data_IF_275301403372
#
_entry.id   IF_275301403372
#
_cell.length_a   1.000
_cell.length_b   1.000
_cell.length_c   1.000
_cell.angle_alpha   90.00
_cell.angle_beta   90.00
_cell.angle_gamma   90.00
#
_symmetry.space_group_name_H-M   'P 1'
#
loop_
_entity.id
_entity.type
_entity.pdbx_description
1 polymer ?
#
# COMPACT_ATOMS: atom_id res chain seq x y z
N UNK A 1 37.15 3.61 9.31
CA UNK A 1 35.73 3.56 9.23
C UNK A 1 35.30 3.44 10.49
N UNK A 2 33.65 4.75 10.37
CA UNK A 2 33.02 4.51 11.77
C UNK A 2 32.35 3.19 11.77
N UNK A 3 31.70 2.72 12.76
CA UNK A 3 30.89 1.67 13.19
C UNK A 3 29.34 1.95 12.94
N UNK A 4 28.48 1.09 12.64
CA UNK A 4 27.53 1.35 12.13
C UNK A 4 26.35 2.28 13.15
N UNK A 5 26.88 2.05 14.48
CA UNK A 5 26.33 2.26 14.84
C UNK A 5 26.17 4.15 15.95
N UNK A 6 27.86 4.01 15.56
CA UNK A 6 28.27 5.56 15.67
C UNK A 6 27.94 6.41 14.09
N UNK A 7 27.69 5.63 12.98
CA UNK A 7 26.80 6.45 11.77
C UNK A 7 25.49 6.62 12.27
N UNK A 8 24.60 5.68 12.60
CA UNK A 8 23.57 5.54 13.21
C UNK A 8 22.99 6.44 14.13
N UNK A 9 23.91 7.35 15.15
CA UNK A 9 24.00 8.36 16.07
C UNK A 9 24.53 9.23 15.38
N UNK A 10 25.03 9.88 14.07
CA UNK A 10 25.24 10.55 13.65
C UNK A 10 24.02 11.34 12.93
N UNK A 11 23.92 10.32 12.11
CA UNK A 11 22.21 10.68 11.16
C UNK A 11 21.10 10.59 11.82
N UNK A 12 20.80 10.65 13.19
CA UNK A 12 19.75 11.00 13.44
C UNK A 12 19.31 12.50 14.17
N UNK A 13 21.16 13.07 14.25
CA UNK A 13 21.23 14.66 14.26
C UNK A 13 21.16 15.33 13.10
N UNK A 14 20.93 14.77 11.80
CA UNK A 14 20.67 15.80 10.39
C UNK A 14 19.21 15.55 9.87
N UNK A 15 19.21 16.86 9.56
CA UNK A 15 18.09 16.71 8.80
C UNK A 15 17.79 15.96 7.30
N UNK A 16 16.70 15.16 6.81
CA UNK A 16 16.53 14.47 6.09
C UNK A 16 17.37 14.94 4.74
N UNK A 17 17.36 16.79 4.26
CA UNK A 17 17.91 17.22 3.51
C UNK A 17 19.49 16.79 3.90
N UNK A 18 19.85 16.95 4.36
CA UNK A 18 21.47 16.60 4.82
C UNK A 18 22.05 15.59 4.94
N UNK A 19 20.72 14.43 5.57
CA UNK A 19 21.27 13.12 5.08
C UNK A 19 21.30 13.01 3.59
N UNK A 20 20.56 13.33 2.72
CA UNK A 20 20.52 13.38 1.30
C UNK A 20 21.54 13.94 0.66
N UNK A 21 22.40 15.02 0.99
CA UNK A 21 23.38 15.89 0.66
C UNK A 21 24.40 14.94 0.79
N UNK A 22 24.45 14.19 2.10
CA UNK A 22 25.52 13.21 2.30
C UNK A 22 25.70 11.88 1.44
N UNK A 23 24.53 11.59 1.01
CA UNK A 23 24.72 10.54 0.00
C UNK A 23 25.28 10.77 -1.27
N UNK A 24 25.18 12.03 -1.44
CA UNK A 24 25.70 12.24 -3.02
C UNK A 24 27.15 12.45 -3.13
N UNK A 25 27.51 12.83 -2.30
CA UNK A 25 28.86 12.55 -1.50
C UNK A 25 29.69 11.47 -2.28
N UNK A 26 29.57 10.20 -2.47
CA UNK A 26 29.91 8.98 -2.59
C UNK A 26 28.86 7.99 -3.08
N UNK A 27 29.40 7.32 -3.96
CA UNK A 27 28.26 5.82 -3.82
C UNK A 27 28.74 4.86 -2.89
N UNK A 28 29.67 4.68 -2.17
CA UNK A 28 29.60 4.25 -0.92
C UNK A 28 29.36 4.65 -0.01
N UNK A 29 29.29 5.58 0.29
CA UNK A 29 28.64 6.71 1.22
C UNK A 29 26.66 6.51 1.65
N UNK A 30 26.67 6.84 -0.08
CA UNK A 30 25.21 6.57 -0.64
C UNK A 30 24.27 5.06 -0.15
N UNK A 31 25.48 4.05 -0.47
CA UNK A 31 25.33 1.92 -0.09
C UNK A 31 25.38 2.16 1.49
N UNK A 32 26.36 2.80 2.34
CA UNK A 32 26.58 2.52 3.75
C UNK A 32 24.83 3.14 4.34
N UNK A 33 24.99 4.77 3.88
CA UNK A 33 24.06 5.16 4.96
C UNK A 33 22.13 5.20 4.02
N UNK A 34 22.07 4.36 3.08
CA UNK A 34 21.03 4.51 2.67
C UNK A 34 20.11 3.43 3.89
N UNK A 35 20.11 2.29 4.07
CA UNK A 35 19.48 1.48 5.50
C UNK A 35 19.56 2.21 6.62
N UNK A 36 20.30 3.72 7.08
CA UNK A 36 20.32 4.18 8.40
C UNK A 36 19.53 5.35 7.65
N UNK A 37 18.96 5.81 7.07
CA UNK A 37 17.36 7.03 6.44
C UNK A 37 16.28 6.52 6.28
N UNK A 38 15.48 5.88 7.50
CA UNK A 38 13.54 5.46 7.02
C UNK A 38 13.14 5.59 6.10
N UNK A 39 13.61 7.05 6.11
CA UNK A 39 12.45 8.68 5.48
C UNK A 39 13.09 8.64 4.05
N UNK A 40 14.02 7.54 3.21
CA UNK A 40 14.06 7.36 1.97
C UNK A 40 13.20 6.32 1.64
N UNK A 41 12.57 5.12 2.70
CA UNK A 41 11.76 4.21 2.16
C UNK A 41 10.58 4.56 2.49
N UNK A 42 10.10 5.94 3.07
CA UNK A 42 9.15 6.22 3.34
C UNK A 42 8.61 7.36 2.02
N UNK A 43 7.96 6.62 1.13
CA UNK A 43 7.00 7.33 0.23
C UNK A 43 5.61 7.62 0.26
N UNK A 44 5.00 8.36 -0.07
CA UNK A 44 3.62 9.13 0.17
C UNK A 44 2.84 8.37 -1.71
N UNK A 45 1.91 7.16 -1.06
CA UNK A 45 1.23 6.80 -2.38
C UNK A 45 0.36 8.16 -2.05
N UNK A 46 -0.52 8.66 -3.29
CA UNK A 46 -1.68 9.08 -3.28
C UNK A 46 -2.90 8.56 -3.45
N UNK A 47 -2.62 7.49 -4.71
CA UNK A 47 -3.85 6.50 -4.32
C UNK A 47 -3.08 4.82 -5.49
N UNK A 48 -3.62 4.36 -4.82
CA UNK A 48 -3.31 2.77 -5.04
C UNK A 48 -4.78 1.94 -5.63
N UNK A 49 -4.39 1.82 -7.25
CA UNK A 49 -5.45 0.72 -7.67
C UNK A 49 -5.07 -0.62 -7.64
N UNK A 50 -5.39 -1.67 -6.74
CA UNK A 50 -4.86 -2.88 -6.94
C UNK A 50 -6.29 -3.78 -8.29
N UNK A 51 -5.48 -4.11 -8.77
CA UNK A 51 -6.61 -5.29 -9.63
C UNK A 51 -5.74 -7.07 -9.95
N UNK A 52 -6.68 -7.55 -9.66
CA UNK A 52 -5.93 -9.02 -10.47
C UNK A 52 -6.68 -9.20 -11.55
N UNK A 53 -6.07 -10.22 -12.57
CA UNK A 53 -6.59 -11.01 -13.64
C UNK A 53 -6.07 -12.45 -13.99
N UNK A 54 -6.46 -13.33 -13.65
CA UNK A 54 -6.32 -14.80 -13.57
C UNK A 54 -5.26 -15.11 -12.44
N UNK A 55 -3.83 -14.94 -12.68
CA UNK A 55 -2.64 -14.96 -11.71
C UNK A 55 -1.82 -14.04 -11.72
N UNK A 56 -2.13 -13.13 -12.28
CA UNK A 56 -1.49 -11.60 -11.95
C UNK A 56 -2.04 -10.72 -11.01
N UNK A 57 -1.42 -9.69 -10.41
CA UNK A 57 -1.54 -9.17 -9.70
C UNK A 57 -1.34 -7.54 -10.36
N UNK A 58 -1.98 -6.96 -10.66
CA UNK A 58 -1.52 -5.46 -11.23
C UNK A 58 -1.70 -3.91 -10.11
N UNK A 59 -0.52 -3.26 -10.02
CA UNK A 59 -0.92 -2.11 -9.17
C UNK A 59 -1.13 -0.58 -9.80
N UNK A 60 -2.23 -0.20 -10.13
CA UNK A 60 -1.65 1.52 -10.51
C UNK A 60 -1.32 2.00 -9.22
N UNK A 61 -0.07 2.89 -9.31
CA UNK A 61 0.13 3.65 -8.16
C UNK A 61 0.50 5.16 -8.78
N UNK A 62 -0.09 6.15 -8.06
CA UNK A 62 -0.11 7.19 -8.31
C UNK A 62 1.08 8.26 -6.79
N UNK A 63 1.84 8.21 -7.03
CA UNK A 63 3.00 8.98 -6.16
C UNK A 63 3.03 10.94 -6.53
N UNK A 64 3.38 11.62 -5.52
CA UNK A 64 3.46 13.25 -5.82
C UNK A 64 4.50 13.93 -5.73
N UNK A 65 5.49 12.76 -5.43
CA UNK A 65 7.06 12.94 -4.97
C UNK A 65 7.96 12.48 -6.01
N UNK A 66 8.91 13.42 -6.45
CA UNK A 66 10.06 12.84 -7.33
C UNK A 66 11.35 12.35 -6.95
N UNK A 67 10.95 11.63 -5.70
CA UNK A 67 12.13 10.31 -5.80
C UNK A 67 11.32 8.98 -5.58
N UNK A 68 10.34 8.73 -6.61
CA UNK A 68 9.89 7.60 -7.41
C UNK A 68 10.12 6.65 -7.96
N UNK A 69 11.45 7.09 -8.55
CA UNK A 69 12.09 6.20 -9.58
C UNK A 69 13.27 5.23 -9.16
N UNK A 70 13.50 5.52 -7.92
CA UNK A 70 14.24 5.37 -7.03
C UNK A 70 13.59 4.17 -6.20
N UNK A 71 13.10 4.10 -5.48
CA UNK A 71 12.01 3.35 -5.09
C UNK A 71 11.75 1.98 -6.04
N UNK A 72 11.49 2.56 -7.19
CA UNK A 72 10.83 1.40 -8.09
C UNK A 72 11.80 0.46 -8.84
N UNK A 73 12.84 1.60 -9.11
CA UNK A 73 14.28 0.76 -9.48
C UNK A 73 14.71 -0.19 -8.39
N UNK A 74 14.60 -0.45 -6.99
CA UNK A 74 14.61 -1.53 -5.89
C UNK A 74 13.63 -2.35 -6.15
N UNK A 75 12.10 -2.04 -6.24
CA UNK A 75 11.57 -2.85 -6.55
C UNK A 75 11.48 -4.09 -8.25
N UNK A 76 12.22 -3.55 -8.66
CA UNK A 76 11.79 -3.54 -10.33
C UNK A 76 12.79 -5.04 -10.57
N UNK A 77 13.32 -5.67 -9.32
CA UNK A 77 13.71 -7.66 -9.54
C UNK A 77 12.51 -8.24 -9.02
N UNK A 78 11.30 -7.64 -8.06
CA UNK A 78 10.36 -8.07 -7.22
C UNK A 78 9.48 -8.76 -8.65
N UNK A 79 9.13 -7.50 -9.61
CA UNK A 79 8.17 -7.09 -10.38
C UNK A 79 8.18 -7.42 -11.44
N UNK A 80 7.43 -8.40 -12.36
CA UNK A 80 7.71 -9.05 -13.70
C UNK A 80 7.24 -7.91 -14.82
N UNK A 81 6.33 -7.02 -14.61
CA UNK A 81 6.69 -5.70 -15.41
C UNK A 81 6.53 -4.15 -14.89
N UNK A 82 7.00 -3.38 -15.39
CA UNK A 82 7.25 -2.11 -14.03
C UNK A 82 6.88 -0.94 -15.96
N UNK A 83 5.96 -0.16 -15.53
CA UNK A 83 6.21 1.45 -16.40
C UNK A 83 5.28 2.50 -15.86
N UNK A 84 5.94 3.55 -16.44
CA UNK A 84 5.71 4.53 -16.06
C UNK A 84 3.91 5.25 -17.24
N UNK A 85 3.29 5.71 -16.60
CA UNK A 85 2.05 5.93 -17.44
C UNK A 85 2.33 7.71 -17.20
N UNK A 86 1.66 8.73 -18.13
CA UNK A 86 1.43 9.84 -18.40
C UNK A 86 0.27 10.54 -16.97
N UNK A 87 0.63 10.69 -16.06
CA UNK A 87 -0.01 11.71 -15.04
C UNK A 87 -1.28 13.26 -16.19
N UNK A 88 -2.25 12.98 -15.39
CA UNK A 88 -2.80 14.04 -15.75
C UNK A 88 -3.03 15.50 -14.75
N UNK A 89 -2.04 14.89 -13.59
CA UNK A 89 -2.05 15.99 -12.51
C UNK A 89 -0.53 16.34 -12.81
N UNK A 90 0.13 17.57 -13.21
CA UNK A 90 1.02 18.12 -13.53
C UNK A 90 1.52 17.76 -11.39
N UNK A 91 2.46 17.58 -11.64
CA UNK A 91 3.70 16.91 -10.08
C UNK A 91 3.50 15.52 -9.42
N UNK A 92 2.26 14.62 -10.67
CA UNK A 92 2.15 13.47 -10.05
C UNK A 92 2.90 12.20 -11.34
N UNK A 93 3.56 11.38 -10.40
CA UNK A 93 3.51 10.70 -11.47
C UNK A 93 3.08 9.26 -11.38
N UNK A 94 2.47 8.41 -12.27
CA UNK A 94 2.22 7.12 -12.40
C UNK A 94 2.40 5.85 -12.68
N UNK A 95 2.40 5.18 -11.73
CA UNK A 95 2.68 4.03 -12.01
C UNK A 95 2.31 2.61 -12.45
N UNK A 96 2.36 1.89 -13.13
CA UNK A 96 1.76 0.23 -13.42
C UNK A 96 2.80 -0.72 -13.45
N UNK A 97 2.58 -1.67 -11.75
CA UNK A 97 3.20 -2.95 -11.55
C UNK A 97 2.22 -3.93 -11.99
N UNK A 98 3.02 -5.12 -12.74
CA UNK A 98 2.43 -6.74 -12.22
C UNK A 98 3.40 -7.60 -11.75
N UNK A 99 2.22 -7.97 -11.27
CA UNK A 99 3.40 -8.97 -10.78
C UNK A 99 2.54 -10.35 -11.47
N UNK A 100 3.44 -11.82 -11.45
CA UNK A 100 2.79 -12.37 -11.40
C UNK A 100 3.92 -13.92 -10.56
N UNK A 101 3.08 -15.00 -10.35
CA UNK A 101 3.52 -15.74 -9.61
C UNK A 101 3.86 -15.48 -8.07
N UNK A 102 4.02 -14.60 -7.53
CA UNK A 102 4.30 -14.23 -6.41
C UNK A 102 4.20 -14.43 -5.58
N UNK A 103 5.36 -14.72 -4.60
CA UNK A 103 5.69 -15.22 -3.61
C UNK A 103 4.76 -14.75 -2.14
N UNK A 104 4.63 -16.04 -1.29
CA UNK A 104 3.62 -15.45 0.13
C UNK A 104 4.68 -14.78 0.59
N UNK A 105 6.22 -14.08 0.80
CA UNK A 105 6.98 -13.53 1.31
C UNK A 105 6.93 -12.21 0.53
N UNK A 106 6.35 -11.92 -0.73
CA UNK A 106 6.59 -10.67 -1.05
C UNK A 106 6.23 -9.78 -0.37
N UNK A 107 7.34 -8.53 0.15
CA UNK A 107 6.88 -7.57 0.26
C UNK A 107 7.19 -6.44 -0.29
N UNK A 108 6.19 -5.09 -0.50
CA UNK A 108 6.52 -4.31 -1.31
C UNK A 108 6.34 -3.17 -0.98
N UNK A 109 5.46 -2.76 -0.40
CA UNK A 109 4.95 -1.26 0.16
C UNK A 109 5.62 -1.35 1.19
N UNK A 110 6.42 -2.12 1.90
CA UNK A 110 7.18 -1.58 3.43
C UNK A 110 7.74 -0.42 3.46
N UNK A 111 6.74 0.08 4.72
CA UNK A 111 6.94 1.76 4.89
C UNK A 111 5.91 2.26 3.95
N UNK A 112 5.43 2.26 3.06
CA UNK A 112 4.58 3.13 2.20
C UNK A 112 3.87 4.09 3.17
N UNK A 113 3.34 5.00 2.99
CA UNK A 113 2.04 6.10 3.37
C UNK A 113 1.19 5.65 2.38
N UNK A 114 0.34 4.80 2.20
CA UNK A 114 -0.59 4.93 1.13
C UNK A 114 -2.25 5.62 1.66
N UNK A 115 -2.27 6.71 0.87
CA UNK A 115 -3.38 7.86 1.16
C UNK A 115 -4.78 6.92 1.28
N UNK A 116 -4.99 6.77 -0.19
CA UNK A 116 -6.19 6.41 -0.62
C UNK A 116 -5.62 4.41 -1.13
N UNK A 117 -6.10 3.72 -0.98
CA UNK A 117 -6.22 2.42 -1.51
C UNK A 117 -8.03 2.12 -1.67
N UNK A 118 -7.89 1.84 -3.13
CA UNK A 118 -9.23 1.34 -3.78
C UNK A 118 -9.12 -0.27 -4.39
N UNK A 119 -9.64 -0.53 -4.21
CA UNK A 119 -9.99 -1.80 -3.80
C UNK A 119 -11.34 -2.11 -5.45
N UNK A 120 -11.31 -2.09 -6.78
CA UNK A 120 -11.72 -1.81 -7.88
C UNK A 120 -12.72 -2.57 -8.55
N UNK A 121 -13.91 -2.28 -8.85
CA UNK A 121 -15.30 -3.28 -9.27
C UNK A 121 -15.13 -4.10 -10.41
N UNK A 122 -14.11 -3.84 -11.24
CA UNK A 122 -13.05 -4.40 -12.38
C UNK A 122 -12.66 -5.72 -11.53
N UNK A 123 -11.99 -5.90 -10.49
CA UNK A 123 -12.31 -6.68 -10.21
C UNK A 123 -12.61 -8.11 -9.67
N UNK A 124 -12.42 -8.81 -10.54
CA UNK A 124 -13.07 -10.52 -10.08
C UNK A 124 -11.58 -10.56 -8.84
N UNK A 125 -10.99 -9.76 -7.98
CA UNK A 125 -10.47 -9.47 -6.80
C UNK A 125 -11.90 -10.52 -6.12
N UNK A 126 -11.89 -12.08 -6.07
CA UNK A 126 -12.74 -12.56 -5.44
C UNK A 126 -12.30 -12.34 -3.56
N UNK A 127 -12.20 -11.98 -2.89
CA UNK A 127 -12.06 -12.02 -1.29
C UNK A 127 -11.92 -13.18 -1.03
N UNK A 128 -10.71 -14.05 -1.04
CA UNK A 128 -10.55 -15.31 -0.70
C UNK A 128 -9.56 -15.51 0.36
N UNK A 129 -9.74 -16.65 1.41
CA UNK A 129 -8.58 -16.76 2.17
C UNK A 129 -7.49 -16.47 1.60
N UNK A 130 -6.73 -16.98 0.62
CA UNK A 130 -5.68 -16.91 0.11
C UNK A 130 -5.22 -15.22 -0.49
N UNK A 131 -6.21 -14.68 -1.02
CA UNK A 131 -6.01 -13.38 -1.44
C UNK A 131 -5.45 -12.61 -0.38
N UNK A 132 -6.27 -12.52 0.86
CA UNK A 132 -6.13 -11.97 1.88
C UNK A 132 -4.95 -12.03 2.58
N UNK A 133 -4.19 -13.03 2.53
CA UNK A 133 -2.88 -13.46 3.04
C UNK A 133 -1.88 -12.80 2.33
N UNK A 134 -1.92 -12.68 0.97
CA UNK A 134 -1.33 -11.65 0.04
C UNK A 134 -1.75 -10.26 0.47
N UNK A 135 -2.20 -9.91 0.28
CA UNK A 135 -2.70 -8.53 1.00
C UNK A 135 -2.02 -8.14 2.13
N UNK A 136 -1.94 -8.93 3.28
CA UNK A 136 -1.30 -8.93 4.48
C UNK A 136 0.37 -8.57 4.28
N UNK A 137 0.93 -9.49 3.48
CA UNK A 137 2.10 -9.58 2.94
C UNK A 137 2.75 -8.35 2.39
N UNK A 138 1.76 -7.82 0.96
CA UNK A 138 2.40 -7.29 0.30
C UNK A 138 1.94 -5.28 1.11
N UNK A 139 1.66 -5.51 2.02
CA UNK A 139 1.20 -4.11 2.72
C UNK A 139 1.82 -3.99 4.65
N UNK A 140 2.33 -5.24 4.22
CA UNK A 140 3.45 -5.50 6.39
C UNK A 140 4.05 -4.06 6.22
N UNK A 141 3.60 -3.87 7.20
CA UNK A 141 4.34 -1.98 7.17
C UNK A 141 4.04 -1.04 6.78
N UNK A 142 2.66 -1.06 6.07
CA UNK A 142 2.57 -0.01 5.54
C UNK A 142 1.71 0.67 6.60
N UNK A 143 1.15 1.98 6.21
CA UNK A 143 0.32 2.90 6.68
C UNK A 143 -0.95 3.24 5.25
N UNK A 144 -1.65 2.72 5.67
CA UNK A 144 -3.26 2.72 5.00
C UNK A 144 -4.33 3.97 5.58
N UNK A 145 -4.19 5.30 4.78
CA UNK A 145 -5.45 6.24 5.61
C UNK A 145 -6.49 5.65 5.21
N UNK A 146 -7.31 5.87 4.24
CA UNK A 146 -8.33 5.63 3.64
C UNK A 146 -8.22 4.05 2.39
N UNK A 147 -9.28 3.11 3.10
CA UNK A 147 -9.54 2.07 1.68
C UNK A 147 -11.20 2.34 1.00
N UNK A 148 -11.35 2.40 0.12
CA UNK A 148 -12.86 2.66 -0.80
C UNK A 148 -12.59 1.06 -1.45
N UNK A 149 -13.83 0.22 -1.17
CA UNK A 149 -14.19 -1.00 -1.39
C UNK A 149 -15.41 -0.54 -2.33
N UNK A 150 -15.04 -1.02 -3.37
CA UNK A 150 -16.46 -0.97 -4.33
C UNK A 150 -17.15 -2.10 -4.23
N UNK A 151 -18.57 -2.24 -3.60
CA UNK A 151 -19.62 -3.75 -3.82
C UNK A 151 -20.22 -3.71 -5.07
N UNK A 152 -20.84 -5.16 -5.82
CA UNK A 152 -21.59 -5.01 -6.57
C UNK A 152 -22.31 -6.33 -6.20
N UNK A 153 -23.41 -7.03 -7.02
CA UNK A 153 -24.02 -8.04 -6.84
C UNK A 153 -23.27 -9.29 -7.22
N UNK A 154 -21.98 -9.20 -7.59
CA UNK A 154 -21.59 -10.29 -7.72
C UNK A 154 -20.21 -10.78 -6.50
N UNK A 155 -20.02 -9.20 -6.24
CA UNK A 155 -18.63 -9.55 -4.89
C UNK A 155 -19.55 -9.54 -3.52
N UNK A 156 -21.35 -9.48 -3.64
CA UNK A 156 -21.82 -9.12 -2.42
C UNK A 156 -21.20 -10.80 -1.51
N UNK A 157 -21.50 -12.14 -1.93
CA UNK A 157 -21.29 -12.88 -0.84
C UNK A 157 -19.61 -12.75 -0.52
N UNK A 158 -18.81 -12.17 -0.57
CA UNK A 158 -17.49 -11.14 -0.34
C UNK A 158 -17.41 -10.67 0.99
N UNK A 159 -18.78 -10.19 1.06
CA UNK A 159 -18.29 -8.89 1.78
C UNK A 159 -17.95 -9.49 3.27
N UNK A 160 -18.69 -10.75 3.93
CA UNK A 160 -18.03 -11.75 5.00
C UNK A 160 -16.55 -11.66 5.40
N UNK A 161 -16.13 -11.40 4.26
CA UNK A 161 -14.69 -11.22 4.29
C UNK A 161 -13.73 -10.04 4.69
N UNK A 162 -14.76 -9.21 4.40
CA UNK A 162 -14.40 -7.64 4.58
C UNK A 162 -13.93 -7.16 6.16
N UNK A 163 -14.30 -7.73 7.05
CA UNK A 163 -14.23 -7.87 8.81
C UNK A 163 -12.19 -7.92 8.16
N UNK A 164 -12.41 -9.40 7.81
CA UNK A 164 -10.37 -9.90 8.11
C UNK A 164 -9.70 -8.98 7.37
N UNK A 165 -10.12 -8.27 5.97
CA UNK A 165 -9.50 -7.50 5.29
C UNK A 165 -8.65 -6.48 6.12
N UNK A 166 -9.99 -5.82 6.67
CA UNK A 166 -9.72 -4.47 7.50
C UNK A 166 -9.15 -4.81 8.79
N UNK A 167 -8.87 -5.75 9.15
CA UNK A 167 -8.09 -6.81 10.42
C UNK A 167 -7.12 -6.66 10.15
N UNK A 168 -6.73 -6.87 8.78
CA UNK A 168 -5.19 -6.46 8.38
C UNK A 168 -4.50 -5.55 7.99
N UNK A 169 -5.56 -4.71 7.29
CA UNK A 169 -4.79 -3.70 6.78
C UNK A 169 -4.69 -2.82 7.52
N UNK A 170 -6.01 -2.60 8.58
CA UNK A 170 -6.00 -1.64 9.48
C UNK A 170 -5.96 0.31 9.11
N UNK A 171 -6.66 0.40 8.45
CA UNK A 171 -7.52 1.76 7.72
C UNK A 171 -7.74 2.58 8.58
N UNK A 172 -7.44 3.43 8.59
CA UNK A 172 -8.01 4.82 9.27
C UNK A 172 -9.36 4.95 8.68
N UNK A 173 -9.64 4.96 7.60
CA UNK A 173 -11.11 5.39 7.05
C UNK A 173 -11.43 4.31 6.00
N UNK A 174 -12.61 3.75 5.97
CA UNK A 174 -13.27 3.17 5.06
C UNK A 174 -14.63 3.26 4.57
N UNK A 175 -14.33 3.76 2.89
CA UNK A 175 -15.50 3.95 2.05
C UNK A 175 -15.85 2.66 1.18
N UNK A 176 -17.02 2.83 1.60
CA UNK A 176 -18.07 1.70 0.86
C UNK A 176 -18.76 2.56 -0.22
N UNK A 177 -18.22 2.09 -1.42
CA UNK A 177 -18.96 2.59 -2.50
C UNK A 177 -19.77 1.46 -3.58
N UNK A 178 -21.28 1.49 -3.46
CA UNK A 178 -22.45 0.78 -4.16
C UNK A 178 -22.50 1.00 -5.64
N UNK A 179 -22.46 0.60 -6.09
CA UNK A 179 -22.70 0.71 -7.44
C UNK A 179 -24.05 0.45 -7.99
N UNK A 180 -24.83 -0.08 -7.69
CA UNK A 180 -26.13 -0.57 -7.77
C UNK A 180 -26.82 -1.21 -6.80
N UNK A 181 -28.19 -0.44 -6.35
CA UNK A 181 -29.12 -0.61 -5.47
C UNK A 181 -30.26 -1.58 -5.81
N UNK A 182 -29.90 -2.96 -6.08
CA UNK A 182 -30.98 -3.91 -6.13
C UNK A 182 -31.06 -4.50 -4.55
N UNK A 183 -32.53 -4.32 -3.88
CA UNK A 183 -32.77 -5.42 -2.55
C UNK A 183 -31.82 -5.91 -1.73
N UNK A 184 -30.84 -5.80 -1.85
CA UNK A 184 -29.59 -6.51 -0.66
C UNK A 184 -28.96 -5.71 0.35
N UNK A 185 -29.59 -5.69 1.52
CA UNK A 185 -28.94 -5.65 3.06
C UNK A 185 -28.12 -5.54 3.21
N UNK A 186 -26.65 -4.77 2.57
CA UNK A 186 -25.19 -4.42 2.63
C UNK A 186 -24.58 -4.41 4.07
N UNK A 187 -25.60 -3.85 4.42
CA UNK A 187 -25.13 -3.62 6.15
C UNK A 187 -25.51 -4.68 7.04
N UNK A 188 -25.99 -6.33 6.69
CA UNK A 188 -26.04 -7.00 7.33
C UNK A 188 -25.08 -7.35 7.87
N UNK A 189 -23.78 -8.07 7.38
CA UNK A 189 -22.24 -8.09 7.61
C UNK A 189 -21.47 -7.66 8.33
N UNK A 190 -22.17 -6.14 8.36
CA UNK A 190 -21.50 -5.05 9.33
C UNK A 190 -22.50 -4.66 10.27
N UNK A 191 -23.12 -5.25 10.92
CA UNK A 191 -24.26 -4.98 12.05
C UNK A 191 -23.92 -5.58 13.70
N UNK A 192 -23.02 -6.64 13.46
CA UNK A 192 -22.08 -6.51 14.43
C UNK A 192 -20.88 -5.92 14.62
N UNK A 193 -20.14 -5.75 13.65
CA UNK A 193 -18.99 -4.62 13.80
C UNK A 193 -19.87 -2.99 13.93
N UNK A 194 -20.95 -2.55 13.93
CA UNK A 194 -21.47 -1.29 13.95
C UNK A 194 -21.97 -1.01 15.09
N UNK A 195 -22.52 -3.06 15.62
CA UNK A 195 -22.98 -3.17 17.25
C UNK A 195 -22.05 -2.87 18.12
N UNK A 196 -20.86 -3.23 17.94
CA UNK A 196 -19.71 -3.21 18.77
C UNK A 196 -18.90 -1.72 18.91
N UNK A 197 -19.03 -1.24 17.63
CA UNK A 197 -18.41 0.49 17.59
C UNK A 197 -19.46 1.23 18.43
N UNK A 198 -20.68 0.69 17.97
CA UNK A 198 -21.35 1.85 18.68
C UNK A 198 -21.61 1.22 20.65
N UNK A 199 -21.40 0.46 20.74
CA UNK A 199 -21.39 0.47 22.59
C UNK A 199 -20.26 1.07 23.33
N UNK A 200 -20.52 2.08 24.20
CA UNK A 200 -19.44 2.47 25.19
C UNK A 200 -18.39 1.80 25.72
N UNK A 201 -17.31 2.15 25.04
CA UNK A 201 -16.07 1.58 26.31
C UNK A 201 -17.02 0.49 27.61
N UNK A 202 -16.44 -0.48 27.96
CA UNK A 202 -17.05 -1.26 29.47
C UNK A 202 -15.80 -0.45 30.07
N UNK A 203 -17.04 0.45 31.28
CA UNK A 203 -16.47 0.97 32.17
C UNK A 203 -15.93 0.23 33.48
#
# INVERSE_FOLDING_TARGET
AFSAEVLDRIMKYLSLKEKLSLREVSRALNITLSPLIPELYSFAIENMNIMQNMKSLHFKIDIRDCQSDKFFAEMQPRVERMWRGDSRDKGMSRFFLTLSNYSRDTHLFERARIKTLTVDKRMTFHLTTENLLWLRNFFKGCKIESMSLVVEKDTLPQVKLIPDLLSLVKPTCVEFTLQTLHSCDMLEPFKQLISRALLPPAA
#
